data_IF_458401712321
#
_entry.id   IF_458401712321
#
_cell.length_a   1.000
_cell.length_b   1.000
_cell.length_c   1.000
_cell.angle_alpha   90.00
_cell.angle_beta   90.00
_cell.angle_gamma   90.00
#
_symmetry.space_group_name_H-M   'P 1'
#
loop_
_entity.id
_entity.type
_entity.pdbx_description
1 polymer ?
#
# COMPACT_ATOMS: atom_id res chain seq x y z
N UNK A 1 -22.50 4.28 28.87
CA UNK A 1 -22.56 5.16 27.33
C UNK A 1 -21.14 5.61 27.30
N UNK A 2 -20.10 4.41 27.45
CA UNK A 2 -18.91 4.15 27.58
C UNK A 2 -18.12 2.93 26.57
N UNK A 3 -18.94 2.10 25.43
CA UNK A 3 -18.39 0.73 25.11
C UNK A 3 -18.54 1.27 23.53
N UNK A 4 -18.61 2.03 22.64
CA UNK A 4 -18.39 2.11 21.40
C UNK A 4 -16.88 2.63 21.33
N UNK A 5 -15.94 3.39 22.08
CA UNK A 5 -15.05 3.65 21.53
C UNK A 5 -13.24 2.68 21.76
N UNK A 6 -13.80 1.50 21.96
CA UNK A 6 -12.94 0.58 22.86
C UNK A 6 -12.34 -0.39 21.05
N UNK A 7 -13.07 -0.62 20.28
CA UNK A 7 -12.94 -1.34 19.70
C UNK A 7 -12.38 -1.28 17.41
N UNK A 8 -12.10 0.17 17.70
CA UNK A 8 -11.99 0.88 16.71
C UNK A 8 -10.21 1.46 16.45
N UNK A 9 -9.81 0.60 17.71
CA UNK A 9 -7.76 1.30 17.74
C UNK A 9 -7.26 0.38 17.94
N UNK A 10 -7.54 -0.99 17.34
CA UNK A 10 -6.78 -2.37 17.18
C UNK A 10 -5.93 -2.45 15.83
N UNK A 11 -5.11 -0.59 15.32
CA UNK A 11 -4.77 -0.55 14.26
C UNK A 11 -3.65 -0.29 14.87
N UNK A 12 -2.54 -1.20 14.60
CA UNK A 12 -1.05 -0.77 15.17
C UNK A 12 -0.86 0.38 14.53
N UNK A 13 0.25 1.15 15.15
CA UNK A 13 1.41 1.72 14.42
C UNK A 13 1.86 1.30 12.79
N UNK A 14 2.46 0.08 12.96
CA UNK A 14 2.27 -0.68 12.08
C UNK A 14 1.23 -0.64 10.60
N UNK A 15 0.18 -1.23 11.06
CA UNK A 15 -0.57 -1.20 10.49
C UNK A 15 -1.46 0.04 9.54
N UNK A 16 -1.31 1.11 10.44
CA UNK A 16 -1.31 2.87 9.97
C UNK A 16 -0.40 3.43 8.97
N UNK A 17 1.10 2.98 9.27
CA UNK A 17 2.32 2.55 8.32
C UNK A 17 1.61 2.15 7.06
N UNK A 18 1.40 0.91 6.79
CA UNK A 18 1.29 0.12 5.58
C UNK A 18 0.03 0.99 5.03
N UNK A 19 -1.26 1.35 5.80
CA UNK A 19 -2.12 1.99 5.03
C UNK A 19 -1.79 3.15 4.19
N UNK A 20 -1.43 3.77 4.79
CA UNK A 20 -0.41 5.23 3.95
C UNK A 20 0.54 4.61 3.14
N UNK A 21 0.91 3.51 3.16
CA UNK A 21 2.04 3.56 2.31
C UNK A 21 1.29 2.91 1.06
N UNK A 22 0.20 2.09 1.50
CA UNK A 22 -0.72 1.70 0.06
C UNK A 22 -1.37 2.62 -0.39
N UNK A 23 -1.98 3.83 0.04
CA UNK A 23 -3.03 4.77 -0.55
C UNK A 23 -1.92 5.39 -1.54
N UNK A 24 -0.70 5.89 -1.39
CA UNK A 24 0.48 6.12 -1.92
C UNK A 24 0.72 5.38 -3.20
N UNK A 25 0.96 4.17 -2.89
CA UNK A 25 1.53 3.32 -4.01
C UNK A 25 0.24 3.23 -4.91
N UNK A 26 -1.07 3.25 -4.48
CA UNK A 26 -1.95 3.43 -5.47
C UNK A 26 -2.43 4.61 -6.59
N UNK A 27 -1.87 6.07 -5.53
CA UNK A 27 -1.97 6.90 -6.05
C UNK A 27 -0.72 7.47 -7.29
N UNK A 28 0.47 6.71 -7.15
CA UNK A 28 1.67 7.13 -7.54
C UNK A 28 1.26 5.81 -8.91
N UNK A 29 0.91 4.76 -8.90
CA UNK A 29 0.67 3.72 -9.63
C UNK A 29 -0.29 3.90 -10.98
N UNK A 30 -1.64 4.69 -10.29
CA UNK A 30 -2.80 5.83 -11.10
C UNK A 30 -2.77 7.13 -12.06
N UNK A 31 -2.03 7.70 -11.12
CA UNK A 31 -1.62 9.40 -11.49
C UNK A 31 0.40 9.72 -12.15
N UNK A 32 0.54 8.53 -12.21
CA UNK A 32 1.79 8.87 -12.72
C UNK A 32 2.58 7.54 -13.35
N UNK A 33 3.80 8.32 -14.57
CA UNK A 33 3.97 7.54 -15.01
C UNK A 33 5.45 6.19 -15.00
N UNK A 34 5.77 7.13 -13.85
CA UNK A 34 6.83 5.67 -13.06
C UNK A 34 6.68 4.65 -13.17
N UNK A 35 7.96 3.78 -13.55
CA UNK A 35 7.83 2.54 -13.13
C UNK A 35 7.54 1.53 -12.13
N UNK A 36 7.47 0.40 -11.67
CA UNK A 36 6.76 -0.26 -10.51
C UNK A 36 8.20 0.02 -10.06
N UNK A 37 9.29 -0.19 -10.87
CA UNK A 37 10.54 0.13 -10.07
C UNK A 37 10.97 1.11 -8.95
N UNK A 38 10.48 2.74 -10.10
CA UNK A 38 10.66 3.91 -9.41
C UNK A 38 9.43 3.24 -7.95
N UNK A 39 8.63 3.30 -8.28
CA UNK A 39 7.41 3.26 -7.32
C UNK A 39 7.96 2.61 -6.06
N UNK A 40 8.84 1.29 -6.20
CA UNK A 40 9.19 0.38 -5.08
C UNK A 40 10.24 1.40 -4.34
N UNK A 41 11.17 2.52 -4.75
CA UNK A 41 12.18 2.85 -4.56
C UNK A 41 11.64 4.04 -3.76
N UNK A 42 10.61 4.73 -4.33
CA UNK A 42 10.49 5.74 -3.53
C UNK A 42 9.52 5.32 -1.67
N UNK A 43 8.91 4.41 -2.31
CA UNK A 43 8.17 3.75 -0.94
C UNK A 43 8.90 3.15 -0.06
N UNK A 44 10.22 3.21 -0.44
CA UNK A 44 11.55 2.55 0.40
C UNK A 44 11.19 0.83 0.84
N UNK A 45 11.04 0.62 -0.35
CA UNK A 45 11.30 -1.14 -0.47
C UNK A 45 12.46 -1.51 -1.18
N UNK A 46 12.94 -2.39 -0.79
CA UNK A 46 14.70 -2.78 -1.07
C UNK A 46 14.51 -4.00 -2.44
N UNK A 47 13.15 -3.95 -2.74
CA UNK A 47 13.52 -4.62 -4.12
C UNK A 47 11.70 -4.94 -4.59
N UNK A 48 11.50 -4.85 -5.79
CA UNK A 48 10.44 -5.05 -6.20
C UNK A 48 9.49 -6.30 -6.45
N UNK A 49 10.07 -7.23 -5.74
CA UNK A 49 9.20 -8.60 -5.62
C UNK A 49 8.51 -8.12 -4.09
N UNK A 50 9.56 -7.46 -3.15
CA UNK A 50 8.62 -7.27 -2.05
C UNK A 50 7.73 -6.34 -2.03
N UNK A 51 7.59 -4.99 -2.81
CA UNK A 51 6.62 -4.73 -3.16
C UNK A 51 5.45 -4.73 -3.77
N UNK A 52 5.62 -5.60 -4.56
CA UNK A 52 4.71 -6.48 -5.91
C UNK A 52 4.09 -7.63 -4.47
N UNK A 53 4.64 -8.04 -3.77
CA UNK A 53 3.66 -9.25 -2.76
C UNK A 53 2.90 -8.44 -1.63
N UNK A 54 3.71 -6.66 -1.55
CA UNK A 54 2.80 -6.70 -0.56
C UNK A 54 1.70 -6.09 -0.84
N UNK A 55 1.73 -5.34 -2.29
CA UNK A 55 0.70 -4.12 -2.62
C UNK A 55 -0.14 -5.72 -3.49
N UNK A 56 0.05 -7.04 -3.89
CA UNK A 56 -0.80 -8.10 -3.89
C UNK A 56 -1.59 -8.39 -2.86
N UNK A 57 -1.04 -8.48 -1.72
CA UNK A 57 -1.70 -8.66 -0.44
C UNK A 57 -2.54 -8.27 -0.30
N UNK A 58 -2.40 -6.76 -0.27
CA UNK A 58 -3.33 -5.95 0.24
C UNK A 58 -4.45 -4.97 -0.56
N UNK A 59 -4.03 -5.51 -2.27
CA UNK A 59 -4.80 -5.12 -2.88
C UNK A 59 -5.71 -5.91 -3.72
N UNK A 60 -5.28 -6.84 -3.45
CA UNK A 60 -5.53 -8.28 -4.37
C UNK A 60 -5.22 -8.35 -5.94
N UNK A 61 -4.60 -7.12 -6.33
CA UNK A 61 -3.72 -7.29 -7.55
C UNK A 61 -2.56 -6.86 -7.66
N UNK A 62 -1.53 -7.26 -8.68
CA UNK A 62 -0.08 -7.03 -8.66
C UNK A 62 -0.21 -5.28 -9.09
N UNK A 63 0.74 -4.84 -9.01
CA UNK A 63 1.15 -3.05 -9.61
C UNK A 63 0.92 -3.12 -10.77
N UNK A 64 1.27 -3.96 -11.62
CA UNK A 64 0.60 -3.79 -13.10
C UNK A 64 -0.48 -4.15 -13.38
N UNK A 65 -1.30 -4.70 -12.75
CA UNK A 65 -2.23 -5.48 -13.26
C UNK A 65 -3.19 -4.73 -12.49
N UNK A 66 -2.97 -3.37 -11.13
CA UNK A 66 -3.49 -2.07 -11.05
C UNK A 66 -3.58 -1.20 -11.95
N UNK A 67 -2.87 -1.25 -12.65
CA UNK A 67 -2.00 -0.09 -13.63
C UNK A 67 -3.48 -0.08 -14.54
N UNK A 68 -3.24 -1.36 -15.10
CA UNK A 68 -4.27 -1.50 -16.28
C UNK A 68 -5.89 -1.62 -15.92
N UNK A 69 -6.07 -1.29 -14.94
CA UNK A 69 -7.67 -1.17 -14.49
C UNK A 69 -8.50 0.36 -14.37
#
# INVERSE_FOLDING_TARGET
MNTLCRKHLNITATDMIHQKIMQEAKAQLRYSDKSVKEITFDLGFENISGFSTFFKKKSGFSPSEYRDL
#
